data_IF_891137824238
#
_entry.id   IF_891137824238
#
_cell.length_a   1.000
_cell.length_b   1.000
_cell.length_c   1.000
_cell.angle_alpha   90.00
_cell.angle_beta   90.00
_cell.angle_gamma   90.00
#
_symmetry.space_group_name_H-M   'P 1'
#
loop_
_entity.id
_entity.type
_entity.pdbx_description
1 polymer ?
#
# COMPACT_ATOMS: atom_id res chain seq x y z
N UNK A 1 -15.25 -7.06 3.71
CA UNK A 1 -14.31 -6.97 3.16
C UNK A 1 -13.98 -7.77 2.13
N UNK A 2 -13.61 -7.78 0.93
CA UNK A 2 -12.67 -8.84 0.11
C UNK A 2 -11.50 -8.87 0.92
N UNK A 3 -10.93 -9.69 1.49
CA UNK A 3 -9.77 -9.62 2.04
C UNK A 3 -8.61 -9.89 1.45
N UNK A 4 -7.41 -9.71 1.34
CA UNK A 4 -6.38 -9.80 0.72
C UNK A 4 -5.67 -11.24 1.60
N UNK A 5 -5.34 -12.67 0.39
CA UNK A 5 -4.83 -13.70 1.21
C UNK A 5 -3.06 -13.38 1.25
N UNK A 6 -3.25 -14.11 2.58
CA UNK A 6 -1.68 -13.76 2.69
C UNK A 6 -0.53 -14.93 1.32
N UNK A 7 -1.03 -15.54 1.02
CA UNK A 7 -0.69 -15.55 -0.36
C UNK A 7 0.10 -15.25 -1.28
N UNK A 8 -1.08 -13.95 -1.64
CA UNK A 8 -1.09 -12.94 -2.39
C UNK A 8 0.12 -11.98 -1.98
N UNK A 9 0.17 -11.70 -0.41
CA UNK A 9 1.38 -10.77 0.18
C UNK A 9 2.56 -11.09 -0.24
N UNK A 10 2.20 -12.87 0.26
CA UNK A 10 3.94 -13.60 -0.46
C UNK A 10 4.52 -13.03 -1.84
N UNK A 11 3.60 -13.39 -2.55
CA UNK A 11 3.93 -13.63 -3.96
C UNK A 11 4.55 -11.75 -4.11
N UNK A 12 3.53 -11.07 -3.64
CA UNK A 12 4.19 -9.27 -4.03
C UNK A 12 5.32 -8.84 -3.51
N UNK A 13 5.43 -9.85 -2.33
CA UNK A 13 6.78 -9.17 -1.48
C UNK A 13 8.02 -8.73 -2.25
N UNK A 14 8.70 -9.36 -2.76
CA UNK A 14 9.56 -8.78 -3.27
C UNK A 14 9.37 -7.96 -4.46
N UNK A 15 8.18 -7.78 -5.46
CA UNK A 15 8.05 -6.47 -6.08
C UNK A 15 7.56 -5.42 -5.19
N UNK A 16 7.04 -5.07 -4.27
CA UNK A 16 6.86 -4.29 -2.87
C UNK A 16 8.87 -3.83 -2.98
N UNK A 17 9.20 -4.68 -2.07
CA UNK A 17 10.38 -4.11 -1.49
C UNK A 17 11.28 -3.24 -2.37
N UNK A 18 11.16 -3.75 -3.95
CA UNK A 18 12.01 -3.54 -5.16
C UNK A 18 11.57 -2.34 -5.13
N UNK A 19 10.29 -1.41 -5.06
CA UNK A 19 9.62 -0.51 -5.91
C UNK A 19 9.74 0.73 -4.75
N UNK A 20 9.66 0.10 -3.39
CA UNK A 20 9.60 1.01 -2.38
C UNK A 20 10.23 2.65 -2.60
N UNK A 21 9.81 3.79 -2.83
CA UNK A 21 10.56 5.57 -2.78
C UNK A 21 11.78 5.46 -1.74
N UNK A 22 13.07 4.94 -1.76
CA UNK A 22 13.90 5.50 -0.73
C UNK A 22 14.06 6.92 -0.37
N UNK A 23 13.65 8.05 -1.47
CA UNK A 23 13.66 9.34 -1.24
C UNK A 23 12.56 9.83 -0.16
N UNK A 24 11.57 9.46 -0.69
CA UNK A 24 10.42 9.72 0.07
C UNK A 24 10.55 9.38 1.94
N UNK A 25 10.60 8.05 1.47
CA UNK A 25 11.02 6.96 3.06
C UNK A 25 12.01 7.86 3.62
N UNK A 26 13.01 8.30 3.24
CA UNK A 26 14.50 8.68 4.02
C UNK A 26 13.81 10.04 4.11
N UNK A 27 12.61 11.19 3.71
CA UNK A 27 12.50 12.13 4.16
C UNK A 27 11.61 11.66 5.40
N UNK A 28 10.55 10.97 5.42
CA UNK A 28 10.25 10.28 6.59
C UNK A 28 10.53 9.93 7.88
N UNK A 29 11.97 9.50 7.43
CA UNK A 29 12.69 8.48 8.59
C UNK A 29 13.29 9.37 9.45
N UNK A 30 14.32 11.17 8.29
CA UNK A 30 14.59 12.46 9.18
C UNK A 30 13.56 12.57 9.90
N UNK A 31 12.34 12.86 9.85
CA UNK A 31 11.89 13.58 10.41
C UNK A 31 11.01 12.86 11.78
N UNK A 32 11.69 11.74 12.32
CA UNK A 32 11.59 10.91 13.51
C UNK A 32 12.10 11.75 14.83
N UNK A 33 12.13 11.50 15.83
CA UNK A 33 12.79 12.04 16.79
C UNK A 33 14.41 11.83 17.09
N UNK A 34 15.02 12.56 17.03
CA UNK A 34 16.06 12.08 17.27
C UNK A 34 16.77 12.09 18.11
N UNK A 35 18.26 11.02 18.97
CA UNK A 35 18.28 10.81 19.77
C UNK A 35 17.43 9.70 20.99
N UNK A 36 16.78 8.99 20.42
CA UNK A 36 16.04 7.92 20.79
C UNK A 36 15.18 7.34 19.73
N UNK A 37 15.20 6.08 19.96
CA UNK A 37 14.29 5.09 19.26
C UNK A 37 13.02 5.37 18.57
N UNK A 38 12.31 5.10 17.70
CA UNK A 38 11.42 6.04 17.29
C UNK A 38 9.83 4.33 17.58
N UNK A 39 8.86 4.63 18.40
CA UNK A 39 7.67 4.24 18.04
C UNK A 39 6.67 4.44 16.77
N UNK A 40 6.70 3.45 16.01
CA UNK A 40 5.76 3.58 15.00
C UNK A 40 4.74 2.96 14.59
N UNK A 41 3.57 3.52 14.29
CA UNK A 41 2.03 2.61 14.05
C UNK A 41 1.83 2.35 12.68
N UNK A 42 2.02 1.51 12.69
CA UNK A 42 1.15 0.68 11.30
C UNK A 42 -0.38 0.62 10.87
N UNK A 43 -1.03 1.58 9.71
CA UNK A 43 -2.34 1.25 9.50
C UNK A 43 -2.59 0.62 8.25
N UNK A 44 -3.62 -0.77 8.83
CA UNK A 44 -3.69 -1.99 7.77
C UNK A 44 -2.17 -2.70 7.58
N UNK A 45 -1.21 -3.06 8.56
CA UNK A 45 0.07 -3.56 8.04
C UNK A 45 -0.20 -4.81 7.39
N UNK A 46 -0.99 -5.56 7.25
CA UNK A 46 -1.11 -6.74 7.02
C UNK A 46 -0.35 -7.82 7.31
N UNK A 47 0.64 -8.23 6.80
CA UNK A 47 1.79 -9.42 7.16
C UNK A 47 2.95 -8.16 7.47
N UNK A 48 3.09 -7.66 7.93
CA UNK A 48 3.80 -6.77 8.62
C UNK A 48 5.16 -6.32 7.65
N UNK A 49 4.65 -5.81 6.07
CA UNK A 49 5.73 -5.93 5.48
C UNK A 49 6.57 -4.18 5.71
N UNK A 50 5.80 -3.34 5.87
CA UNK A 50 6.61 -1.99 6.27
C UNK A 50 7.97 -2.15 7.57
N UNK A 51 7.38 -3.03 8.14
CA UNK A 51 8.43 -3.06 9.21
C UNK A 51 9.46 -4.14 8.89
N UNK A 52 9.51 -4.85 8.02
CA UNK A 52 10.35 -5.92 7.20
C UNK A 52 11.28 -4.56 6.78
N UNK A 53 10.73 -4.02 6.00
CA UNK A 53 11.45 -2.94 5.14
C UNK A 53 12.20 -2.06 6.14
N UNK A 54 11.66 -1.33 7.14
CA UNK A 54 12.53 -0.47 8.02
C UNK A 54 13.27 -1.01 9.09
N UNK A 55 12.91 -2.14 9.45
CA UNK A 55 13.80 -2.64 10.86
C UNK A 55 15.25 -2.38 10.81
N UNK A 56 15.86 -3.19 9.74
CA UNK A 56 17.30 -2.59 9.53
C UNK A 56 18.31 -1.85 9.34
N UNK A 57 16.87 -0.31 9.15
CA UNK A 57 17.66 0.86 8.98
C UNK A 57 17.47 2.33 10.32
N UNK A 58 16.42 1.25 10.84
CA UNK A 58 16.21 1.90 12.40
C UNK A 58 17.00 1.64 13.69
N UNK A 59 17.75 0.36 13.03
CA UNK A 59 18.74 0.05 14.30
C UNK A 59 17.89 -0.91 15.66
N UNK A 60 18.46 -0.87 16.78
CA UNK A 60 18.09 -2.01 17.76
C UNK A 60 17.34 -1.10 18.90
N UNK A 61 16.02 -1.68 19.37
CA UNK A 61 14.94 -1.07 20.40
C UNK A 61 13.84 -0.18 20.51
N UNK A 62 13.76 -0.23 18.47
CA UNK A 62 12.58 0.26 17.89
C UNK A 62 11.14 -0.48 18.53
N UNK A 63 10.05 0.64 18.12
CA UNK A 63 8.83 -0.17 18.71
C UNK A 63 7.93 0.08 17.57
N UNK A 64 7.07 -1.02 17.51
CA UNK A 64 6.00 -0.92 16.36
C UNK A 64 4.97 -1.12 17.31
N UNK A 65 3.57 -0.55 16.77
CA UNK A 65 2.03 -1.17 16.96
C UNK A 65 1.45 -1.75 15.09
N UNK A 66 1.23 -2.61 14.89
CA UNK A 66 0.60 -2.70 13.85
C UNK A 66 -0.84 -2.87 14.30
N UNK A 67 -1.52 -2.44 13.01
CA UNK A 67 -2.76 -2.77 13.31
C UNK A 67 -3.57 -3.41 11.81
N UNK A 68 -4.75 -3.93 11.60
CA UNK A 68 -5.30 -4.58 10.86
C UNK A 68 -6.55 -5.16 11.26
N UNK A 69 -7.71 -5.23 10.32
CA UNK A 69 -8.91 -5.69 10.56
C UNK A 69 -8.86 -7.13 10.32
N UNK A 70 -7.32 -7.61 9.95
CA UNK A 70 -7.34 -9.27 9.81
C UNK A 70 -7.15 -10.03 10.91
N UNK A 71 -7.71 -10.62 11.92
CA UNK A 71 -6.56 -11.38 13.09
C UNK A 71 -5.38 -12.49 12.45
N UNK A 72 -5.93 -13.07 10.87
CA UNK A 72 -5.43 -13.91 10.33
C UNK A 72 -4.07 -13.43 9.92
N UNK A 73 -3.72 -12.54 9.36
CA UNK A 73 -2.77 -11.36 9.04
C UNK A 73 -2.33 -11.28 9.86
N UNK A 74 -2.50 -10.46 10.93
CA UNK A 74 -1.72 -9.97 12.37
C UNK A 74 -1.08 -11.48 12.86
N UNK A 75 -1.44 -12.55 13.06
CA UNK A 75 -1.09 -13.54 13.37
C UNK A 75 -0.03 -14.26 12.24
N UNK A 76 0.18 -13.92 10.99
CA UNK A 76 0.82 -14.21 10.13
C UNK A 76 2.03 -13.29 10.48
N UNK A 77 2.12 -12.10 10.08
CA UNK A 77 2.82 -11.09 10.79
C UNK A 77 3.83 -11.14 11.84
N UNK A 78 3.20 -11.79 13.37
CA UNK A 78 3.78 -12.30 14.09
C UNK A 78 4.78 -13.17 14.22
N UNK A 79 3.99 -14.08 13.52
CA UNK A 79 5.09 -15.76 12.80
C UNK A 79 6.59 -14.96 11.92
N UNK A 80 6.23 -13.72 11.37
CA UNK A 80 7.07 -13.89 9.90
C UNK A 80 8.11 -12.57 10.62
N UNK A 81 7.76 -11.75 11.86
CA UNK A 81 8.61 -11.07 12.46
C UNK A 81 9.33 -11.55 13.73
N UNK A 82 8.80 -12.47 14.53
CA UNK A 82 9.44 -12.98 15.19
C UNK A 82 11.27 -13.30 16.02
N UNK A 83 11.52 -13.17 14.37
CA UNK A 83 13.19 -13.69 14.26
C UNK A 83 14.17 -12.53 14.69
N UNK A 84 12.94 -10.84 14.62
CA UNK A 84 13.60 -9.48 14.34
C UNK A 84 13.87 -9.24 15.73
N UNK A 85 15.66 -9.52 15.74
CA UNK A 85 16.42 -9.15 16.93
C UNK A 85 16.24 -7.60 17.25
N UNK A 86 16.00 -7.11 18.32
CA UNK A 86 15.66 -5.31 18.65
C UNK A 86 14.53 -5.16 17.91
N UNK A 87 13.82 -5.28 17.91
CA UNK A 87 12.16 -4.89 17.65
C UNK A 87 11.10 -5.25 18.27
N UNK A 88 10.43 -4.33 19.10
CA UNK A 88 9.32 -4.60 19.93
C UNK A 88 8.10 -4.17 19.40
N UNK A 89 7.31 -5.18 19.06
CA UNK A 89 5.99 -5.19 18.15
C UNK A 89 4.74 -5.50 18.70
N UNK A 90 3.73 -4.62 19.02
CA UNK A 90 2.30 -4.48 19.76
C UNK A 90 1.65 -4.99 18.04
N UNK A 91 0.42 -6.23 18.45
CA UNK A 91 -0.20 -6.28 17.33
C UNK A 91 -1.73 -5.98 17.66
N UNK A 92 -2.87 -5.25 17.22
CA UNK A 92 -3.83 -4.41 17.69
C UNK A 92 -4.66 -5.08 16.29
N UNK A 93 -6.00 -5.88 17.05
CA UNK A 93 -6.95 -6.16 16.25
C UNK A 93 -7.60 -4.69 16.13
N UNK A 94 -7.96 -3.78 14.62
CA UNK A 94 -8.63 -2.39 14.50
C UNK A 94 -9.12 -2.65 13.39
N UNK A 95 -10.65 -2.34 12.81
CA UNK A 95 -11.14 -1.55 12.55
C UNK A 95 -11.62 -0.48 11.86
N UNK A 96 -10.38 -0.19 10.59
CA UNK A 96 -10.05 1.29 10.72
C UNK A 96 -11.65 1.98 10.51
N UNK A 97 -12.19 0.94 9.63
CA UNK A 97 -13.84 1.85 8.95
C UNK A 97 -14.38 2.43 10.06
N UNK A 98 -14.17 2.13 11.19
CA UNK A 98 -15.25 2.67 12.73
C UNK A 98 -14.50 3.93 13.05
N UNK A 99 -13.26 4.21 12.17
CA UNK A 99 -12.66 5.17 12.71
C UNK A 99 -11.27 5.52 13.62
N UNK A 100 -10.32 6.44 14.36
CA UNK A 100 -9.78 6.19 14.64
C UNK A 100 -9.17 6.03 16.19
N UNK A 101 -10.30 6.26 16.76
CA UNK A 101 -10.43 6.43 17.94
C UNK A 101 -9.68 5.56 19.21
N UNK A 102 -9.70 4.29 18.63
CA UNK A 102 -8.77 3.43 19.53
C UNK A 102 -7.70 3.13 19.62
N UNK A 103 -7.07 3.89 18.28
CA UNK A 103 -5.57 4.66 18.10
C UNK A 103 -5.26 5.94 18.86
N UNK A 104 -4.50 5.97 19.88
CA UNK A 104 -3.42 6.93 20.35
C UNK A 104 -2.15 7.00 19.62
N UNK A 105 -2.30 8.23 18.36
CA UNK A 105 -1.09 8.73 17.52
C UNK A 105 -0.51 9.84 17.92
N UNK A 106 -1.09 10.24 19.39
CA UNK A 106 0.15 11.02 20.48
C UNK A 106 0.77 10.29 20.83
N UNK A 107 0.78 9.25 20.83
CA UNK A 107 2.05 8.05 21.83
C UNK A 107 2.81 6.96 20.28
N UNK A 108 2.54 7.43 19.61
CA UNK A 108 3.82 7.19 18.08
C UNK A 108 4.70 8.29 17.99
N UNK A 109 5.47 8.06 17.18
CA UNK A 109 6.98 8.98 16.01
C UNK A 109 6.47 9.47 15.00
N UNK A 110 5.72 8.25 14.28
CA UNK A 110 5.31 8.62 12.92
C UNK A 110 4.10 7.36 13.02
N UNK A 111 3.57 7.73 11.51
CA UNK A 111 2.20 6.51 11.55
C UNK A 111 2.62 6.39 9.91
N UNK A 112 2.30 4.91 9.71
CA UNK A 112 2.67 4.47 8.19
C UNK A 112 1.95 3.98 7.81
N UNK A 113 1.60 3.41 6.13
CA UNK A 113 0.75 2.55 5.72
C UNK A 113 0.97 2.22 4.33
N UNK A 114 0.74 1.16 4.28
CA UNK A 114 1.20 0.35 2.48
C UNK A 114 0.27 -0.27 1.68
N UNK A 115 0.21 0.23 0.21
CA UNK A 115 -0.98 -0.51 -0.29
C UNK A 115 -2.28 -0.57 0.14
N UNK A 116 -2.88 0.43 0.74
CA UNK A 116 -4.38 0.78 1.44
C UNK A 116 -4.87 2.29 0.45
N UNK A 117 -4.56 3.43 0.74
CA UNK A 117 -4.99 4.22 0.35
C UNK A 117 -6.04 4.20 -0.54
N UNK A 118 -6.00 3.18 -1.97
CA UNK A 118 -6.67 3.08 -2.64
C UNK A 118 -8.10 2.52 -2.45
N UNK A 119 -7.60 1.88 -1.95
CA UNK A 119 -9.20 1.05 -0.74
C UNK A 119 -9.81 2.13 0.21
N UNK A 120 -9.46 3.12 0.19
CA UNK A 120 -10.56 3.81 1.08
C UNK A 120 -11.24 5.39 0.62
N UNK A 121 -12.27 5.35 1.51
CA UNK A 121 -13.22 7.00 0.70
C UNK A 121 -12.55 8.34 0.67
N UNK A 122 -12.76 9.05 0.11
CA UNK A 122 -12.73 10.54 0.13
C UNK A 122 -12.69 10.90 1.91
N UNK A 123 -13.91 10.28 2.23
CA UNK A 123 -13.80 11.01 3.52
C UNK A 123 -12.94 10.30 4.96
N UNK A 124 -12.83 9.06 4.56
CA UNK A 124 -11.60 8.11 5.47
C UNK A 124 -10.15 9.62 5.08
N UNK A 125 -9.59 9.42 3.99
CA UNK A 125 -8.33 10.56 3.88
C UNK A 125 -8.49 11.46 4.30
N UNK A 126 -9.67 12.17 4.55
CA UNK A 126 -9.70 13.56 4.71
C UNK A 126 -9.75 13.09 6.56
N UNK A 127 -10.13 12.48 7.00
CA UNK A 127 -10.18 11.88 8.64
C UNK A 127 -8.91 11.13 9.06
N UNK A 128 -7.97 10.59 8.34
CA UNK A 128 -6.69 10.32 8.64
C UNK A 128 -6.32 11.26 8.65
N UNK A 129 -5.70 12.39 7.47
CA UNK A 129 -5.03 13.69 7.17
C UNK A 129 -5.67 14.47 8.87
N UNK A 130 -6.55 14.86 8.88
CA UNK A 130 -7.17 15.46 10.15
C UNK A 130 -6.44 14.55 11.76
N UNK A 131 -6.20 13.20 12.01
CA UNK A 131 -6.16 12.28 13.13
C UNK A 131 -4.81 12.39 13.63
N UNK A 132 -3.71 12.04 12.08
CA UNK A 132 -2.35 12.54 12.34
C UNK A 132 -2.16 13.88 12.12
N UNK A 133 -2.56 14.69 11.54
CA UNK A 133 -1.93 16.35 11.94
C UNK A 133 -2.51 16.58 13.32
N UNK A 134 -4.04 16.62 14.06
CA UNK A 134 -3.82 16.46 15.29
C UNK A 134 -2.74 15.80 16.37
N UNK A 135 -2.42 14.84 15.81
CA UNK A 135 -1.27 14.69 16.66
C UNK A 135 0.07 15.28 16.12
N UNK A 136 0.22 15.92 15.23
CA UNK A 136 1.46 16.24 15.05
C UNK A 136 2.35 15.49 14.67
N UNK A 137 2.09 14.16 13.83
CA UNK A 137 3.21 13.11 13.27
C UNK A 137 3.25 13.36 12.23
N UNK A 138 4.94 12.85 11.73
CA UNK A 138 5.12 12.70 10.38
C UNK A 138 3.99 11.51 9.85
N UNK A 139 3.86 11.28 8.91
CA UNK A 139 3.14 10.23 7.89
C UNK A 139 3.86 9.64 6.98
N UNK A 140 3.67 8.05 6.37
CA UNK A 140 4.05 7.62 5.37
C UNK A 140 2.96 6.75 4.59
N UNK A 141 2.44 6.94 3.08
CA UNK A 141 2.12 5.61 2.81
C UNK A 141 2.79 5.61 1.44
N UNK A 142 3.28 4.37 1.51
CA UNK A 142 3.70 3.40 0.78
C UNK A 142 2.81 2.81 -0.32
N UNK A 143 3.23 2.40 -1.69
CA UNK A 143 2.84 1.79 -2.53
C UNK A 143 1.46 1.89 -2.96
N UNK A 144 0.64 3.07 -3.42
CA UNK A 144 -0.91 3.83 -3.27
C UNK A 144 -0.73 3.51 -5.19
N UNK A 145 -1.83 2.65 -5.25
CA UNK A 145 -1.89 2.54 -6.89
C UNK A 145 -2.21 3.92 -7.45
N UNK A 146 -1.77 4.36 -8.44
CA UNK A 146 -2.34 5.05 -9.52
C UNK A 146 -3.21 5.47 -10.59
N UNK A 147 -3.54 4.17 -11.30
CA UNK A 147 -4.15 3.92 -12.15
C UNK A 147 -3.29 3.12 -13.31
N UNK A 148 -2.07 3.72 -13.20
CA UNK A 148 -1.26 3.15 -14.38
C UNK A 148 -0.83 1.65 -14.39
N UNK A 149 -0.64 1.13 -16.02
CA UNK A 149 -0.72 0.03 -15.74
C UNK A 149 -0.37 -0.76 -17.45
N UNK A 150 0.88 -1.63 -17.38
CA UNK A 150 1.53 -1.85 -19.15
C UNK A 150 2.13 -3.19 -18.91
N UNK A 151 1.66 -3.63 -20.00
CA UNK A 151 1.99 -5.40 -19.79
C UNK A 151 2.66 -5.36 -21.37
N UNK A 152 3.98 -5.93 -21.46
CA UNK A 152 5.10 -6.27 -22.70
C UNK A 152 4.48 -8.29 -22.85
N UNK A 153 4.96 -8.40 -24.08
CA UNK A 153 4.29 -7.80 -25.21
C UNK A 153 2.76 -7.37 -24.93
N UNK A 154 2.95 -5.86 -25.82
CA UNK A 154 1.49 -5.53 -25.77
C UNK A 154 0.13 -6.13 -26.30
N UNK A 155 -1.38 -6.14 -25.82
CA UNK A 155 -1.96 -6.55 -26.60
C UNK A 155 -3.35 -5.85 -26.36
N UNK A 156 -4.14 -5.68 -27.36
CA UNK A 156 -5.48 -4.98 -28.08
C UNK A 156 -6.07 -4.13 -27.33
N UNK A 157 -6.13 -5.16 -26.19
CA UNK A 157 -7.59 -5.48 -24.85
C UNK A 157 -7.10 -4.79 -23.78
N UNK A 158 -5.45 -4.63 -24.18
CA UNK A 158 -4.41 -3.84 -22.42
C UNK A 158 -5.37 -2.42 -22.17
N UNK A 159 -5.52 -1.88 -22.58
CA UNK A 159 -6.13 -0.87 -22.21
C UNK A 159 -7.58 -0.86 -21.91
N UNK A 160 -8.57 -1.33 -22.10
CA UNK A 160 -10.22 -1.96 -22.17
C UNK A 160 -10.02 -2.43 -20.57
N UNK A 161 -9.24 -3.35 -20.25
CA UNK A 161 -8.75 -4.34 -19.07
C UNK A 161 -8.28 -3.34 -18.11
N UNK A 162 -6.91 -2.39 -18.00
CA UNK A 162 -6.74 -1.43 -17.40
C UNK A 162 -7.73 -0.31 -17.04
N UNK A 163 -8.38 0.06 -18.04
CA UNK A 163 -9.99 1.27 -17.46
C UNK A 163 -10.98 0.53 -17.04
N UNK A 164 -11.29 -0.76 -16.73
CA UNK A 164 -12.13 -1.50 -16.43
C UNK A 164 -11.32 -1.76 -15.11
N UNK A 165 -10.29 -2.12 -14.98
CA UNK A 165 -9.79 -2.14 -13.97
C UNK A 165 -9.66 -0.94 -12.57
N UNK A 166 -9.44 0.19 -12.83
CA UNK A 166 -9.65 1.45 -12.21
C UNK A 166 -10.57 1.68 -12.37
N UNK A 167 -12.13 1.59 -13.13
CA UNK A 167 -13.21 1.40 -12.47
C UNK A 167 -13.79 0.85 -11.25
N UNK A 168 -13.35 -0.89 -11.63
CA UNK A 168 -13.37 -1.26 -10.35
C UNK A 168 -12.90 -1.07 -9.10
N UNK A 169 -11.71 -0.08 -9.23
CA UNK A 169 -10.84 -0.12 -7.90
C UNK A 169 -11.82 1.00 -7.49
N UNK A 170 -12.82 2.00 -7.92
CA UNK A 170 -13.58 3.02 -7.71
C UNK A 170 -14.83 2.47 -6.78
N UNK A 171 -15.04 1.11 -6.82
CA UNK A 171 -16.18 0.65 -6.40
C UNK A 171 -15.96 0.78 -4.79
N UNK A 172 -16.99 -0.32 -4.09
CA UNK A 172 -16.74 -0.39 -2.65
C UNK A 172 -16.36 -1.31 -2.29
N UNK A 173 -14.65 -0.91 -1.94
CA UNK A 173 -13.59 -1.55 -0.82
C UNK A 173 -13.97 -2.21 0.14
N UNK A 174 -14.72 -1.70 1.03
CA UNK A 174 -15.33 -2.29 2.48
C UNK A 174 -15.76 -1.18 3.27
N UNK A 175 -15.12 0.20 2.58
CA UNK A 175 -15.16 1.86 3.26
C UNK A 175 -16.28 2.68 2.26
N UNK A 176 -16.92 2.30 1.62
CA UNK A 176 -17.79 3.13 0.73
C UNK A 176 -16.99 3.02 -0.80
N UNK A 177 -17.49 3.66 -1.33
CA UNK A 177 -16.68 3.78 -3.31
C UNK A 177 -15.64 4.89 -3.12
N UNK A 178 -14.56 3.37 -2.90
CA UNK A 178 -12.79 4.05 -2.96
C UNK A 178 -12.51 5.07 -4.38
N UNK A 179 -11.28 5.89 -3.45
CA UNK A 179 -10.93 6.79 -4.55
C UNK A 179 -10.16 6.14 -5.53
N UNK A 180 -9.58 4.56 -5.00
CA UNK A 180 -9.29 3.97 -6.46
C UNK A 180 -7.82 5.15 -7.12
N UNK A 181 -7.36 4.73 -8.15
CA UNK A 181 -6.05 5.41 -8.63
C UNK A 181 -5.98 7.55 -8.12
N UNK A 182 -7.02 7.94 -7.53
CA UNK A 182 -7.23 9.25 -7.36
C UNK A 182 -6.55 9.59 -5.69
N UNK A 183 -6.49 7.88 -5.00
CA UNK A 183 -6.14 7.77 -3.71
C UNK A 183 -5.06 9.18 -3.13
N UNK A 184 -3.85 9.08 -3.64
CA UNK A 184 -2.15 9.61 -3.34
C UNK A 184 -2.56 10.98 -3.72
N UNK A 185 -3.02 11.53 -4.93
CA UNK A 185 -3.06 13.36 -5.09
C UNK A 185 -4.12 13.35 -4.25
N UNK A 186 -5.43 12.80 -3.67
CA UNK A 186 -6.54 13.35 -2.67
C UNK A 186 -5.97 13.20 -1.46
N UNK A 187 -4.98 12.33 -0.75
CA UNK A 187 -4.51 12.54 0.28
C UNK A 187 -3.02 13.62 0.61
N UNK A 188 -2.30 13.50 -0.03
CA UNK A 188 -1.10 14.30 -0.07
C UNK A 188 -2.29 16.25 -0.32
N UNK A 189 -3.39 16.17 -0.98
CA UNK A 189 -3.82 17.69 -0.64
C UNK A 189 -4.72 18.05 0.89
N UNK A 190 -5.09 16.96 1.10
CA UNK A 190 -5.58 17.00 2.49
C UNK A 190 -4.62 16.70 3.76
N UNK A 191 -3.62 16.39 3.45
CA UNK A 191 -2.24 17.14 4.23
C UNK A 191 -1.83 18.50 4.33
N UNK A 192 -1.80 18.61 2.71
CA UNK A 192 -1.47 20.14 2.40
C UNK A 192 -2.34 21.25 3.51
N UNK A 193 -3.30 20.97 2.84
CA UNK A 193 -4.76 21.37 3.61
C UNK A 193 -4.43 21.74 5.18
N UNK A 194 -4.06 20.43 5.77
CA UNK A 194 -3.98 20.54 7.18
C UNK A 194 -2.47 21.08 7.52
N UNK A 195 -2.06 22.06 7.15
CA UNK A 195 -0.58 22.70 6.84
C UNK A 195 0.99 21.66 6.88
N UNK A 196 0.71 20.57 5.92
CA UNK A 196 1.92 19.72 5.74
C UNK A 196 3.25 20.00 5.20
N UNK A 197 3.83 20.03 4.92
CA UNK A 197 4.83 19.86 3.53
C UNK A 197 4.52 18.22 3.41
N UNK A 198 4.27 17.90 1.78
CA UNK A 198 4.31 16.72 1.41
C UNK A 198 5.20 16.57 0.20
N UNK A 199 5.92 14.78 0.86
CA UNK A 199 6.80 14.98 -0.39
C UNK A 199 6.16 13.63 -1.33
N UNK A 200 6.74 13.74 -2.59
CA UNK A 200 5.86 12.34 -3.35
C UNK A 200 6.88 11.93 -4.49
N UNK A 201 6.89 10.54 -4.18
CA UNK A 201 7.55 9.76 -5.41
C UNK A 201 7.18 8.51 -6.04
N UNK A 202 7.89 8.19 -7.36
CA UNK A 202 7.23 7.08 -8.27
C UNK A 202 7.18 5.72 -7.20
N UNK A 203 6.56 4.99 -7.17
CA UNK A 203 6.71 3.75 -6.52
C UNK A 203 6.59 2.16 -7.39
N UNK A 204 6.72 2.75 -8.79
CA UNK A 204 6.28 1.49 -9.46
C UNK A 204 6.68 0.07 -9.71
N UNK A 205 5.93 -1.26 -9.33
CA UNK A 205 5.97 -2.54 -9.24
C UNK A 205 6.52 -2.56 -10.55
N UNK A 206 7.59 -3.25 -11.13
CA UNK A 206 8.26 -3.66 -11.95
C UNK A 206 8.21 -5.04 -12.34
N UNK A 207 7.57 -6.46 -12.90
CA UNK A 207 7.93 -7.62 -12.71
C UNK A 207 8.30 -8.12 -13.94
N UNK A 208 9.60 -8.74 -13.63
CA UNK A 208 9.84 -9.67 -15.42
C UNK A 208 9.77 -11.01 -14.98
N UNK A 209 10.73 -11.58 -16.15
CA UNK A 209 9.67 -13.39 -15.86
C UNK A 209 10.08 -14.13 -14.63
N UNK A 210 10.93 -13.31 -13.32
CA UNK A 210 11.15 -14.11 -12.30
C UNK A 210 10.10 -14.12 -11.44
N UNK A 211 9.26 -13.07 -11.75
CA UNK A 211 8.15 -12.77 -10.59
C UNK A 211 6.58 -13.86 -11.51
N UNK A 212 6.81 -14.82 -12.58
CA UNK A 212 6.00 -15.46 -13.01
C UNK A 212 4.35 -15.54 -12.13
N UNK A 213 4.52 -15.72 -11.12
CA UNK A 213 3.56 -16.33 -10.07
C UNK A 213 3.06 -15.32 -9.62
N UNK A 214 3.21 -13.74 -9.37
CA UNK A 214 2.90 -13.00 -9.24
C UNK A 214 2.27 -12.06 -10.28
N UNK A 215 2.76 -12.24 -11.50
CA UNK A 215 2.31 -11.72 -12.64
C UNK A 215 0.78 -12.35 -13.02
N UNK A 216 0.78 -13.68 -12.83
CA UNK A 216 -0.43 -14.86 -13.15
C UNK A 216 -1.34 -14.41 -12.19
N UNK A 217 -1.41 -14.25 -11.09
CA UNK A 217 -2.42 -13.82 -9.25
C UNK A 217 -2.93 -12.57 -10.16
N UNK A 218 -2.23 -11.94 -10.65
CA UNK A 218 -2.64 -10.04 -10.83
C UNK A 218 -3.42 -9.58 -12.20
N UNK A 219 -2.93 -10.75 -13.37
CA UNK A 219 -3.40 -10.83 -14.40
C UNK A 219 -5.26 -11.42 -14.32
N UNK A 220 -4.97 -12.78 -13.61
CA UNK A 220 -6.06 -13.19 -13.06
C UNK A 220 -6.75 -12.10 -12.34
N UNK A 221 -6.86 -11.16 -11.25
CA UNK A 221 -7.77 -10.31 -10.56
C UNK A 221 -8.03 -9.12 -11.79
N UNK A 222 -6.89 -9.10 -12.51
CA UNK A 222 -7.62 -7.74 -13.81
C UNK A 222 -8.58 -8.24 -14.46
N UNK A 223 -8.45 -9.64 -14.98
CA UNK A 223 -9.44 -10.36 -15.67
C UNK A 223 -11.05 -10.29 -14.97
N UNK A 224 -10.66 -10.64 -13.70
CA UNK A 224 -12.04 -10.95 -12.83
C UNK A 224 -12.56 -9.49 -12.87
N UNK A 225 -11.97 -8.37 -12.68
CA UNK A 225 -12.33 -7.11 -12.32
C UNK A 225 -13.00 -6.30 -13.10
N UNK A 226 -12.41 -7.23 -14.76
CA UNK A 226 -13.36 -6.22 -16.01
C UNK A 226 -14.15 -7.06 -16.23
N UNK A 227 -14.53 -8.54 -16.05
CA UNK A 227 -15.73 -9.17 -16.28
C UNK A 227 -16.34 -8.46 -15.34
N UNK A 228 -16.59 -7.95 -14.07
CA UNK A 228 -17.28 -7.15 -13.09
C UNK A 228 -18.01 -5.81 -13.95
N UNK A 229 -17.05 -4.79 -14.48
CA UNK A 229 -17.23 -3.80 -14.78
C UNK A 229 -17.74 -3.64 -16.45
N UNK A 230 -18.18 -5.44 -16.52
CA UNK A 230 -18.80 -5.83 -18.04
C UNK A 230 -17.97 -5.69 -19.53
N UNK A 231 -17.28 -5.73 -19.21
CA UNK A 231 -16.00 -6.24 -20.69
C UNK A 231 -16.68 -7.87 -21.29
N UNK A 232 -16.53 -7.37 -22.22
CA UNK A 232 -16.68 -8.96 -22.74
C UNK A 232 -16.15 -10.11 -22.47
N UNK A 233 -16.86 -11.09 -22.27
CA UNK A 233 -16.18 -12.07 -21.34
C UNK A 233 -15.46 -13.33 -22.91
N UNK A 234 -15.69 -13.31 -23.76
CA UNK A 234 -14.94 -13.40 -25.07
C UNK A 234 -13.82 -13.19 -24.96
N UNK A 235 -13.69 -11.85 -25.48
CA UNK A 235 -12.68 -10.31 -25.17
C UNK A 235 -11.23 -10.55 -23.97
N UNK A 236 -11.91 -10.94 -22.91
CA UNK A 236 -11.42 -11.07 -21.70
C UNK A 236 -10.26 -12.73 -21.45
N UNK A 237 -11.49 -13.97 -22.07
CA UNK A 237 -10.87 -15.06 -22.25
C UNK A 237 -9.66 -15.44 -22.89
N UNK A 238 -9.81 -14.36 -24.40
CA UNK A 238 -8.83 -14.04 -25.27
C UNK A 238 -7.44 -13.95 -24.42
N UNK A 239 -7.58 -12.22 -23.86
CA UNK A 239 -6.68 -11.27 -23.40
C UNK A 239 -5.88 -12.17 -22.07
N UNK A 240 -6.48 -13.35 -20.89
CA UNK A 240 -5.88 -13.72 -19.94
C UNK A 240 -5.23 -14.79 -20.65
N UNK A 241 -5.95 -15.56 -21.76
CA UNK A 241 -4.88 -16.83 -22.47
C UNK A 241 -3.87 -16.62 -23.08
N UNK A 242 -3.74 -15.68 -23.92
CA UNK A 242 -2.57 -14.64 -24.27
C UNK A 242 -1.88 -14.58 -22.84
N UNK A 243 -1.68 -13.74 -22.03
CA UNK A 243 -1.26 -12.87 -20.51
C UNK A 243 -0.46 -14.16 -20.18
N UNK A 244 -1.47 -15.44 -20.03
CA UNK A 244 -1.29 -16.37 -19.30
C UNK A 244 0.03 -17.31 -20.51
N UNK A 245 -0.16 -17.50 -21.22
CA UNK A 245 0.95 -17.64 -22.53
C UNK A 245 1.88 -16.82 -22.44
N UNK A 246 2.10 -16.08 -22.49
CA UNK A 246 3.56 -15.07 -22.58
C UNK A 246 4.46 -15.18 -21.02
N UNK A 247 3.72 -15.23 -20.38
CA UNK A 247 3.84 -15.67 -18.87
C UNK A 247 4.64 -16.79 -19.04
N UNK A 248 4.27 -18.15 -19.23
CA UNK A 248 4.96 -19.21 -18.91
C UNK A 248 5.81 -19.61 -20.14
N UNK A 249 6.03 -18.54 -20.85
CA UNK A 249 6.90 -18.51 -22.02
C UNK A 249 8.04 -17.70 -21.80
N UNK A 250 8.28 -17.28 -20.13
CA UNK A 250 9.06 -16.30 -19.98
C UNK A 250 9.60 -14.81 -20.37
N UNK A 251 8.19 -14.43 -21.40
CA UNK A 251 8.41 -13.45 -22.19
C UNK A 251 7.74 -12.23 -21.69
N UNK A 252 6.87 -12.39 -20.55
CA UNK A 252 6.48 -11.21 -20.47
C UNK A 252 7.01 -10.50 -19.04
N UNK A 253 6.59 -9.22 -19.03
CA UNK A 253 7.20 -8.15 -17.90
C UNK A 253 5.47 -7.08 -17.87
N UNK A 254 5.67 -6.98 -16.54
CA UNK A 254 4.57 -5.98 -16.52
C UNK A 254 4.72 -4.72 -15.55
N UNK A 255 4.38 -4.07 -15.63
CA UNK A 255 4.63 -2.38 -14.75
C UNK A 255 3.51 -2.06 -14.19
N UNK A 256 3.28 -1.78 -12.63
CA UNK A 256 1.75 -1.03 -12.07
C UNK A 256 2.62 0.14 -11.45
N UNK A 257 1.47 1.55 -11.77
CA UNK A 257 2.21 2.61 -11.22
C UNK A 257 1.53 2.93 -10.10
N UNK A 258 2.81 3.05 -9.16
CA UNK A 258 2.08 3.56 -7.90
C UNK A 258 3.08 4.91 -7.56
N UNK A 259 2.69 5.76 -6.46
CA UNK A 259 2.87 6.57 -5.73
C UNK A 259 3.11 6.55 -3.93
N UNK A 260 4.48 6.56 -3.94
CA UNK A 260 4.62 6.85 -2.36
C UNK A 260 4.50 8.19 -1.65
N UNK A 261 3.94 9.00 -0.45
CA UNK A 261 3.55 10.22 0.18
C UNK A 261 4.28 9.73 1.28
N UNK A 262 5.12 10.84 1.66
CA UNK A 262 5.67 11.60 3.07
C UNK A 262 4.75 13.01 3.08
N UNK A 263 4.04 12.70 4.50
CA UNK A 263 3.91 14.14 4.99
C UNK A 263 4.29 14.56 6.58
N UNK A 264 5.07 15.87 6.23
CA UNK A 264 5.34 15.96 7.78
C UNK A 264 5.09 17.45 7.80
N UNK A 265 4.29 17.26 9.21
CA UNK A 265 4.90 18.22 10.11
C UNK A 265 5.53 19.34 9.97
N UNK A 266 5.05 20.54 9.94
CA UNK A 266 6.26 21.74 10.58
C UNK A 266 6.67 21.68 11.82
N UNK A 267 7.94 21.05 11.78
CA UNK A 267 9.21 21.36 13.28
C UNK A 267 8.66 22.44 13.66
N UNK A 268 7.96 23.03 15.09
CA UNK A 268 8.11 23.59 15.66
C UNK A 268 9.83 24.09 16.40
N UNK A 269 10.59 24.65 15.91
CA UNK A 269 11.80 24.59 15.72
C UNK A 269 11.75 25.08 17.44
N UNK A 270 12.14 23.95 18.30
CA UNK A 270 12.52 23.89 19.53
C UNK A 270 14.37 24.35 19.72
#
# INVERSE_FOLDING_TARGET
>A
MAGFSAEWLALRSPVDEAARNAAVEGVFLDALPEGRLPHLTDLASGTGATVAAFAPRLGEGQRWLLTDHDPALLAQARARLSGLAGVAIEYRETDLATGFGGLDLTATDGVTTSAFLDLVTAGFADALAAAVSAAGKPFLASLTYDGRAACFPPHPLDETVRLAMNAHQQTDKGFGPALGPDAAPYTARAFERAGYRVVQGTSDWQAGPEHGAFQEALVRGWADAAGEMGVDAAGIAGWLAYRLAEIAAGRSTLQVGHLDIAALSHSSSR
#
